data_IF_083460509315
#
_entry.id   IF_083460509315
#
_cell.length_a   1.000
_cell.length_b   1.000
_cell.length_c   1.000
_cell.angle_alpha   90.00
_cell.angle_beta   90.00
_cell.angle_gamma   90.00
#
_symmetry.space_group_name_H-M   'P 1'
#
loop_
_entity.id
_entity.type
_entity.pdbx_description
1 polymer ?
#
# COMPACT_ATOMS: atom_id res chain seq x y z
N UNK A 1 -10.83 2.47 -4.51
CA UNK A 1 -10.04 1.27 -4.11
C UNK A 1 -11.03 1.07 -3.23
N UNK A 2 -11.04 1.79 -2.16
CA UNK A 2 -12.08 1.03 -0.68
C UNK A 2 -13.32 1.12 -0.84
N UNK A 3 -13.91 2.30 -1.60
CA UNK A 3 -15.22 2.45 -2.02
C UNK A 3 -16.02 0.80 -2.18
N UNK A 4 -15.45 0.02 -2.66
CA UNK A 4 -15.94 -1.34 -3.06
C UNK A 4 -16.70 -1.31 -4.86
N UNK A 5 -16.35 0.18 -5.75
CA UNK A 5 -16.87 -0.14 -6.90
C UNK A 5 -16.55 -1.10 -7.95
N UNK A 6 -15.22 -1.37 -7.30
CA UNK A 6 -14.46 -2.99 -8.22
C UNK A 6 -14.08 -3.75 -7.07
N UNK A 7 -14.96 -4.59 -6.12
CA UNK A 7 -14.52 -5.41 -5.41
C UNK A 7 -13.27 -6.28 -5.50
N UNK A 8 -13.22 -6.52 -6.97
CA UNK A 8 -11.95 -7.37 -7.28
C UNK A 8 -10.89 -6.38 -6.80
N UNK A 9 -10.42 -5.08 -6.72
CA UNK A 9 -9.33 -4.50 -6.53
C UNK A 9 -8.81 -5.19 -4.98
N UNK A 10 -9.73 -4.87 -3.52
CA UNK A 10 -9.17 -5.14 -2.16
C UNK A 10 -8.25 -6.19 -2.40
N UNK A 11 -9.29 -7.87 -2.86
CA UNK A 11 -8.43 -9.00 -2.60
C UNK A 11 -7.27 -9.19 -3.80
N UNK A 12 -7.13 -8.50 -4.79
CA UNK A 12 -6.09 -8.48 -5.60
C UNK A 12 -4.60 -7.40 -5.19
N UNK A 13 -5.02 -6.41 -4.33
CA UNK A 13 -3.99 -5.75 -3.73
C UNK A 13 -4.04 -5.88 -2.28
N UNK A 14 -4.12 -6.89 -1.57
CA UNK A 14 -4.01 -7.71 -0.30
C UNK A 14 -4.96 -6.45 0.65
N UNK A 15 -5.82 -6.08 0.41
CA UNK A 15 -5.90 -4.79 1.36
C UNK A 15 -7.30 -5.79 2.36
N UNK A 16 -7.12 -6.53 3.24
CA UNK A 16 -7.51 -7.45 4.00
C UNK A 16 -8.07 -6.57 5.13
N UNK A 17 -7.59 -5.76 5.87
CA UNK A 17 -7.73 -4.34 6.67
C UNK A 17 -8.94 -3.58 6.99
N UNK A 18 -9.23 -3.35 7.78
CA UNK A 18 -10.19 -2.46 7.81
C UNK A 18 -9.79 -0.82 7.31
N UNK A 19 -10.11 0.48 6.52
CA UNK A 19 -9.64 1.88 6.15
C UNK A 19 -8.72 2.31 7.77
N UNK A 20 -9.23 2.12 8.20
CA UNK A 20 -8.81 2.65 10.02
C UNK A 20 -7.93 2.09 10.36
N UNK A 21 -7.09 1.12 9.72
CA UNK A 21 -6.08 0.21 10.50
C UNK A 21 -4.73 0.56 9.90
N UNK A 22 -5.12 1.13 8.38
CA UNK A 22 -3.72 2.03 7.37
C UNK A 22 -3.52 3.20 7.99
N UNK A 23 -2.11 2.75 8.52
CA UNK A 23 -2.03 4.40 9.11
C UNK A 23 -1.98 5.81 8.72
N UNK A 24 -0.95 5.30 7.47
CA UNK A 24 -1.02 7.00 6.80
C UNK A 24 -2.39 7.43 5.99
N UNK A 25 -3.17 6.79 5.89
CA UNK A 25 -4.29 6.92 5.39
C UNK A 25 -5.43 7.28 6.26
N UNK A 26 -5.32 6.94 7.10
CA UNK A 26 -6.19 6.81 8.78
C UNK A 26 -5.85 7.71 10.12
N UNK A 27 -5.15 8.63 9.59
CA UNK A 27 -4.59 9.88 10.81
C UNK A 27 -5.61 11.37 11.04
N UNK A 28 -6.73 11.16 10.03
CA UNK A 28 -7.61 11.96 10.18
C UNK A 28 -9.15 11.60 9.65
N UNK A 29 -9.49 12.56 8.95
CA UNK A 29 -11.38 11.97 8.87
C UNK A 29 -11.05 10.92 7.41
N UNK A 30 -11.77 9.65 7.65
CA UNK A 30 -12.20 8.80 6.71
C UNK A 30 -13.03 9.47 5.50
N UNK A 31 -13.49 9.74 5.54
CA UNK A 31 -15.41 10.13 4.80
C UNK A 31 -15.21 11.59 4.90
N UNK A 32 -15.67 12.32 3.41
CA UNK A 32 -15.97 14.10 3.96
C UNK A 32 -17.37 14.05 3.42
N UNK A 33 -18.01 14.92 4.18
CA UNK A 33 -19.35 15.18 4.11
C UNK A 33 -19.89 15.73 2.62
N UNK A 34 -20.93 15.08 2.29
CA UNK A 34 -21.24 15.00 0.77
C UNK A 34 -20.56 14.94 -0.66
N UNK A 35 -19.40 13.99 -0.26
CA UNK A 35 -18.79 13.02 -1.32
C UNK A 35 -18.87 11.79 -1.09
N UNK A 36 -18.90 11.35 -2.49
CA UNK A 36 -19.46 9.46 -2.84
C UNK A 36 -18.89 9.01 -3.61
N UNK A 37 -17.18 8.58 -2.39
CA UNK A 37 -16.25 7.80 -3.03
C UNK A 37 -16.43 6.24 -3.90
N UNK A 38 -17.50 5.48 -4.26
CA UNK A 38 -17.52 4.96 -4.96
C UNK A 38 -17.39 5.76 -6.65
N UNK A 39 -18.76 7.00 -6.76
CA UNK A 39 -18.59 7.78 -7.75
C UNK A 39 -17.75 8.27 -8.02
N UNK A 40 -16.70 9.14 -7.20
CA UNK A 40 -15.22 9.39 -7.27
C UNK A 40 -14.09 8.67 -7.90
N UNK A 41 -14.53 7.62 -7.34
CA UNK A 41 -13.37 6.08 -7.86
C UNK A 41 -13.78 5.86 -9.50
N UNK A 42 -15.03 5.82 -10.10
CA UNK A 42 -15.76 5.78 -10.90
C UNK A 42 -14.79 6.77 -11.94
N UNK A 43 -15.19 7.82 -11.75
CA UNK A 43 -14.81 8.62 -12.67
C UNK A 43 -13.28 8.79 -12.88
N UNK A 44 -12.83 9.02 -11.96
CA UNK A 44 -10.79 8.35 -12.09
C UNK A 44 -10.39 7.55 -12.71
N UNK A 45 -11.43 6.18 -12.77
CA UNK A 45 -11.09 5.12 -13.70
C UNK A 45 -11.63 4.94 -15.02
N UNK A 46 -12.53 6.12 -15.18
CA UNK A 46 -12.98 6.45 -16.63
C UNK A 46 -12.08 7.63 -16.99
N UNK A 47 -11.22 8.20 -16.38
CA UNK A 47 -10.44 9.29 -16.40
C UNK A 47 -9.34 8.55 -17.38
N UNK A 48 -8.78 7.38 -16.14
CA UNK A 48 -7.83 7.04 -16.89
C UNK A 48 -7.55 6.19 -18.36
N UNK A 49 -9.26 5.95 -18.47
CA UNK A 49 -9.10 5.37 -20.00
C UNK A 49 -9.21 6.21 -20.99
N UNK A 50 -10.02 7.24 -20.38
CA UNK A 50 -9.51 8.67 -21.65
C UNK A 50 -8.16 8.93 -21.83
N UNK A 51 -7.19 8.98 -20.90
CA UNK A 51 -6.11 9.68 -21.26
C UNK A 51 -5.06 8.12 -21.86
N UNK A 52 -5.85 7.14 -22.21
CA UNK A 52 -5.27 6.15 -22.94
C UNK A 52 -4.25 5.55 -22.49
N UNK A 53 -4.20 5.26 -20.74
CA UNK A 53 -3.62 4.29 -19.74
C UNK A 53 -4.10 2.76 -20.10
N UNK A 54 -3.20 2.00 -20.43
CA UNK A 54 -3.57 0.45 -20.56
C UNK A 54 -3.90 -0.18 -19.42
N UNK A 55 -4.74 -1.18 -19.02
CA UNK A 55 -5.29 -1.79 -17.77
C UNK A 55 -4.07 -2.36 -16.90
N UNK A 56 -2.93 -2.39 -17.89
CA UNK A 56 -1.97 -3.25 -16.63
C UNK A 56 -0.94 -1.88 -15.92
N UNK A 57 -0.76 -0.37 -16.81
CA UNK A 57 -0.81 1.13 -16.14
C UNK A 57 -1.49 1.14 -14.85
N UNK A 58 -2.92 1.00 -15.41
CA UNK A 58 -3.99 1.39 -14.36
C UNK A 58 -3.61 0.58 -12.90
N UNK A 59 -3.34 -0.29 -13.21
CA UNK A 59 -3.09 -1.44 -12.41
C UNK A 59 -2.43 -1.45 -11.16
N UNK A 60 -1.14 -0.95 -12.28
CA UNK A 60 -0.08 -0.65 -11.53
C UNK A 60 0.28 0.19 -10.38
N UNK A 61 -0.75 1.04 -11.09
CA UNK A 61 -1.12 2.75 -10.18
C UNK A 61 -2.01 1.99 -9.03
N UNK A 62 -2.81 1.23 -8.90
CA UNK A 62 -3.28 0.74 -8.13
C UNK A 62 -2.51 -0.15 -6.82
N UNK A 63 -1.62 -0.96 -7.52
CA UNK A 63 -0.36 -1.55 -6.72
C UNK A 63 0.55 -1.02 -5.66
N UNK A 64 0.79 0.39 -6.45
CA UNK A 64 1.78 1.59 -6.04
C UNK A 64 0.80 2.13 -4.67
N UNK A 65 -0.59 2.42 -4.65
CA UNK A 65 -1.22 3.02 -3.74
C UNK A 65 -1.53 2.02 -2.38
N UNK A 66 -1.49 0.73 -2.55
CA UNK A 66 -1.78 -0.17 -2.00
C UNK A 66 -0.54 -0.75 -1.05
N UNK A 67 0.56 -0.64 -1.72
CA UNK A 67 1.97 -0.61 -0.82
C UNK A 67 2.36 0.10 -0.44
N UNK A 68 1.90 1.63 -0.39
CA UNK A 68 2.43 2.87 0.33
C UNK A 68 1.15 2.39 1.45
N UNK A 69 0.07 2.05 1.60
CA UNK A 69 -0.81 1.70 2.81
C UNK A 69 -0.43 1.16 3.52
N UNK A 70 0.34 -0.38 2.58
CA UNK A 70 1.09 -1.26 4.05
C UNK A 70 2.21 -0.86 4.90
N UNK A 71 2.87 -0.02 3.40
CA UNK A 71 4.46 0.94 4.45
C UNK A 71 3.90 1.23 5.55
N UNK A 72 2.61 1.85 5.77
CA UNK A 72 2.44 3.16 6.87
C UNK A 72 1.90 1.83 8.35
N UNK A 73 1.94 0.58 8.05
CA UNK A 73 1.97 -0.62 9.20
C UNK A 73 2.83 -1.10 9.14
N UNK A 74 3.81 -1.36 8.77
CA UNK A 74 5.01 -1.76 9.25
C UNK A 74 5.44 -0.89 10.31
N UNK A 75 6.07 -2.21 11.41
CA UNK A 75 6.38 -1.72 12.72
C UNK A 75 8.05 -2.49 12.70
N UNK A 76 8.46 -1.44 13.20
CA UNK A 76 9.76 -1.86 13.92
C UNK A 76 10.45 -1.34 15.35
N UNK A 77 11.00 -2.19 15.68
CA UNK A 77 11.42 -2.49 17.57
C UNK A 77 12.95 -2.35 17.13
N UNK A 78 13.14 -1.47 18.19
CA UNK A 78 15.12 -1.60 18.67
C UNK A 78 15.38 -2.47 19.63
N UNK A 79 16.59 -3.02 19.52
CA UNK A 79 17.08 -3.76 20.44
C UNK A 79 18.15 -3.43 21.29
N UNK A 80 17.80 -3.54 22.68
CA UNK A 80 18.54 -3.08 23.81
C UNK A 80 20.18 -3.00 23.53
N UNK A 81 20.74 -1.86 23.49
CA UNK A 81 22.59 -1.51 23.28
C UNK A 81 22.54 -1.83 21.90
N UNK A 82 21.60 -1.88 20.89
CA UNK A 82 22.45 -1.77 19.29
C UNK A 82 21.23 -0.70 18.60
N UNK A 83 22.48 0.57 17.58
CA UNK A 83 21.36 1.53 17.50
C UNK A 83 20.40 0.97 16.20
N UNK A 84 20.29 -0.58 14.97
CA UNK A 84 19.66 -0.70 14.37
C UNK A 84 18.42 -1.07 14.52
N UNK A 85 17.37 -0.98 14.05
CA UNK A 85 16.37 -1.22 13.63
C UNK A 85 15.65 -2.59 12.90
N UNK A 86 14.81 -3.67 13.59
CA UNK A 86 14.22 -4.97 13.65
C UNK A 86 13.08 -4.54 13.29
N UNK A 87 12.11 -5.42 12.23
CA UNK A 87 11.16 -5.77 11.91
C UNK A 87 10.36 -5.89 12.99
N UNK A 88 9.22 -5.70 13.61
CA UNK A 88 8.31 -6.36 14.88
C UNK A 88 7.40 -7.10 14.01
N UNK A 89 7.40 -7.61 13.29
CA UNK A 89 6.66 -9.19 12.68
C UNK A 89 6.95 -8.62 10.32
N UNK A 90 6.64 -9.39 10.03
CA UNK A 90 6.92 -9.40 8.45
C UNK A 90 5.86 -10.00 7.83
N UNK A 91 4.67 -9.96 8.06
CA UNK A 91 3.57 -9.81 6.93
C UNK A 91 3.23 -8.92 6.68
N UNK A 92 3.35 -7.73 7.01
CA UNK A 92 3.06 -6.43 6.00
C UNK A 92 3.86 -6.19 5.43
N UNK A 93 5.08 -6.78 5.61
CA UNK A 93 6.29 -6.16 4.34
C UNK A 93 6.23 -7.19 3.09
N UNK A 94 6.02 -8.46 3.67
CA UNK A 94 5.71 -9.48 2.82
C UNK A 94 4.26 -9.36 1.70
N UNK A 95 3.59 -8.51 2.44
CA UNK A 95 2.57 -8.04 1.46
C UNK A 95 2.37 -6.76 0.27
N UNK A 96 3.99 -6.18 0.87
CA UNK A 96 4.64 -4.95 0.01
C UNK A 96 5.39 -5.48 -0.69
N UNK A 97 5.81 -7.03 -0.60
CA UNK A 97 7.19 -7.76 -1.44
C UNK A 97 6.31 -7.96 -2.63
N UNK A 98 5.19 -8.97 -2.29
CA UNK A 98 4.51 -10.16 -3.28
C UNK A 98 4.40 -9.20 -4.08
N UNK A 99 3.61 -7.63 -4.32
CA UNK A 99 3.61 -7.48 -5.64
C UNK A 99 4.09 -6.51 -6.34
N UNK A 100 5.20 -6.99 -6.31
CA UNK A 100 6.05 -6.24 -8.08
C UNK A 100 6.93 -4.98 -7.46
N UNK A 101 6.25 -4.34 -6.72
CA UNK A 101 7.07 -2.98 -6.32
C UNK A 101 8.44 -2.89 -6.33
N UNK A 102 8.89 -3.50 -5.37
CA UNK A 102 10.12 -3.33 -4.68
C UNK A 102 10.48 -4.87 -5.13
N UNK A 103 11.73 -4.61 -5.95
CA UNK A 103 12.83 -5.80 -6.88
C UNK A 103 13.99 -5.82 -5.40
N UNK A 104 13.43 -5.42 -4.32
CA UNK A 104 14.54 -6.03 -2.66
C UNK A 104 13.72 -6.84 -2.36
N UNK A 105 14.43 -8.07 -2.38
CA UNK A 105 14.19 -9.04 -1.34
C UNK A 105 14.75 -8.74 -0.57
N UNK A 106 14.20 -9.23 0.80
CA UNK A 106 14.06 -9.10 2.38
C UNK A 106 15.50 -8.63 2.21
N UNK A 107 16.78 -9.44 2.19
CA UNK A 107 17.91 -9.59 2.07
C UNK A 107 18.98 -7.87 2.14
N UNK A 108 18.05 -7.19 0.60
CA UNK A 108 18.99 -5.76 0.23
C UNK A 108 18.03 -4.66 0.48
N UNK A 109 17.29 -4.90 1.52
CA UNK A 109 16.87 -4.09 2.56
C UNK A 109 17.45 -3.75 3.58
N UNK A 110 17.74 -4.86 4.19
CA UNK A 110 18.00 -5.42 5.85
C UNK A 110 19.67 -5.09 5.36
N UNK A 111 20.48 -5.01 4.07
CA UNK A 111 21.95 -5.32 4.32
C UNK A 111 22.78 -3.96 3.51
N UNK A 112 22.10 -2.82 3.21
CA UNK A 112 22.57 -1.24 3.01
C UNK A 112 23.79 -0.87 3.60
N UNK A 113 23.98 -1.88 4.99
CA UNK A 113 25.43 -1.38 6.03
C UNK A 113 26.05 -2.41 6.67
N UNK A 114 25.85 -3.39 6.15
CA UNK A 114 27.43 -4.49 5.97
C UNK A 114 28.96 -4.09 5.45
N UNK A 115 28.57 -3.02 4.67
CA UNK A 115 29.77 -2.84 3.62
C UNK A 115 30.25 -1.46 4.22
N UNK A 116 30.86 -1.13 5.57
CA UNK A 116 32.29 -0.15 5.80
C UNK A 116 32.18 -0.38 6.97
#
# INVERSE_FOLDING_TARGET
MFSNYKPELKPLLLLDRPLRDYWFVAQAELTVDGMDDTEEFRLTDEAFDVLHFSEEEKLNCYKLMAAHMHLGIMKFKQRPREEQAEPDGTDEAEKISIPYIFLITESESYDVKSKN
#
